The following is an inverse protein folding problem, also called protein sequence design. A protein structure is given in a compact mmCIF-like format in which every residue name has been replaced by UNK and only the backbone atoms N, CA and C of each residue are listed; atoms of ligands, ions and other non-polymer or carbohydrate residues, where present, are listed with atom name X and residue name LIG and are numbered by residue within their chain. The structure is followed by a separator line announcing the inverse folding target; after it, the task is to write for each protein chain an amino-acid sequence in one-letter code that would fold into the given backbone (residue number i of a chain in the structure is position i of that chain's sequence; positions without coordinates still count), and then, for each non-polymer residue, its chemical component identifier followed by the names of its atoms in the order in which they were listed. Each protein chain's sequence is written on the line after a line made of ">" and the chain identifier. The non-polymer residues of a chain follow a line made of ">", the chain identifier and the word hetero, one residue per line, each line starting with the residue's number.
data_IF_444829265444
#
_entry.id   IF_444829265444
#
_cell.length_a   1.000
_cell.length_b   1.000
_cell.length_c   1.000
_cell.angle_alpha   90.00
_cell.angle_beta   90.00
_cell.angle_gamma   90.00
#
_symmetry.space_group_name_H-M   'P 1'
#
loop_
_entity.id
_entity.type
_entity.pdbx_description
1 polymer ?
#
# COMPACT_ATOMS: atom_id res chain seq x y z
N UNK A 1 -14.54 17.14 -9.62
CA UNK A 1 -12.96 17.46 -9.93
C UNK A 1 -12.84 17.11 -11.42
N UNK A 2 -11.96 18.63 -12.17
CA UNK A 2 -12.45 17.81 -13.42
C UNK A 2 -10.75 17.49 -13.91
N UNK A 3 -10.69 17.18 -15.16
CA UNK A 3 -9.44 17.09 -16.04
C UNK A 3 -7.92 18.56 -15.35
N UNK A 4 -8.62 19.34 -15.79
CA UNK A 4 -8.10 21.07 -15.69
C UNK A 4 -7.52 20.60 -13.90
N UNK A 5 -8.06 20.14 -12.85
CA UNK A 5 -7.58 20.20 -11.51
C UNK A 5 -6.90 19.21 -11.10
N UNK A 6 -6.82 18.40 -11.90
CA UNK A 6 -5.64 17.11 -11.70
C UNK A 6 -4.51 17.41 -12.82
N UNK A 7 -4.60 17.79 -13.73
CA UNK A 7 -3.31 18.13 -14.67
C UNK A 7 -2.41 19.83 -13.82
N UNK A 8 -3.20 20.34 -13.27
CA UNK A 8 -2.57 21.98 -12.28
C UNK A 8 -1.71 21.29 -11.04
N UNK A 9 -2.79 19.77 -10.59
CA UNK A 9 -1.64 19.27 -9.68
C UNK A 9 -0.78 18.76 -10.12
N UNK A 10 -0.51 17.75 -11.46
CA UNK A 10 1.08 17.52 -11.56
C UNK A 10 1.73 18.64 -11.67
N UNK A 11 0.94 19.79 -12.71
CA UNK A 11 1.94 21.06 -13.16
C UNK A 11 2.54 21.40 -11.81
N UNK A 12 1.81 21.62 -10.58
CA UNK A 12 2.37 22.04 -9.30
C UNK A 12 3.40 20.96 -8.91
N UNK A 13 3.57 19.67 -8.91
CA UNK A 13 4.61 18.66 -8.19
C UNK A 13 5.91 19.15 -9.20
N UNK A 14 5.40 19.13 -10.63
CA UNK A 14 6.52 19.09 -11.82
C UNK A 14 6.99 20.19 -11.66
N UNK A 15 6.88 21.57 -11.45
CA UNK A 15 7.89 22.68 -11.26
C UNK A 15 9.01 22.58 -10.24
N UNK A 16 9.02 21.09 -9.24
CA UNK A 16 9.83 21.56 -8.77
C UNK A 16 11.46 20.74 -8.94
N UNK A 17 12.34 21.92 -8.71
CA UNK A 17 13.41 22.24 -9.58
C UNK A 17 14.26 20.49 -9.60
N UNK A 18 14.41 19.63 -8.03
CA UNK A 18 15.03 18.40 -7.47
C UNK A 18 14.12 17.17 -7.98
N UNK A 19 12.62 17.47 -8.26
CA UNK A 19 12.22 16.48 -9.30
C UNK A 19 12.40 16.35 -10.54
N UNK A 20 12.66 17.87 -11.21
CA UNK A 20 13.12 17.44 -12.39
C UNK A 20 14.27 17.22 -12.74
N UNK A 21 15.20 17.57 -11.81
CA UNK A 21 16.79 17.02 -11.75
C UNK A 21 16.57 15.23 -11.71
N UNK A 22 15.90 14.51 -10.73
CA UNK A 22 15.72 13.34 -10.59
C UNK A 22 15.14 13.01 -12.14
N UNK A 23 13.92 13.22 -12.85
CA UNK A 23 13.37 12.98 -13.77
C UNK A 23 14.28 13.14 -15.04
N UNK A 24 15.49 14.03 -14.84
CA UNK A 24 16.24 14.21 -15.95
C UNK A 24 17.47 13.24 -16.12
N UNK A 25 18.02 12.80 -14.88
CA UNK A 25 18.89 12.33 -14.67
C UNK A 25 18.86 10.61 -14.65
N UNK A 26 17.51 9.84 -14.33
CA UNK A 26 17.34 9.00 -13.87
C UNK A 26 16.06 8.10 -14.53
N UNK A 27 15.76 6.91 -14.90
CA UNK A 27 14.87 6.14 -15.56
C UNK A 27 13.84 5.77 -14.35
N UNK A 28 12.50 5.99 -15.01
CA UNK A 28 11.46 5.81 -13.90
C UNK A 28 10.42 4.87 -14.17
N UNK A 29 10.50 3.96 -13.51
CA UNK A 29 9.40 2.67 -13.07
C UNK A 29 8.19 3.34 -12.44
N UNK A 30 6.99 3.50 -13.12
CA UNK A 30 6.04 4.11 -12.14
C UNK A 30 4.47 3.14 -12.37
N UNK A 31 4.28 3.64 -11.31
CA UNK A 31 2.81 2.91 -10.44
C UNK A 31 2.08 3.98 -10.13
N UNK A 32 0.65 4.08 -10.18
CA UNK A 32 -0.21 4.92 -9.43
C UNK A 32 -0.76 3.71 -8.13
N UNK A 33 -0.78 5.47 -7.22
CA UNK A 33 -1.54 4.74 -6.00
C UNK A 33 -3.10 5.41 -5.95
N UNK A 34 -3.09 5.50 -5.03
CA UNK A 34 -4.77 6.35 -4.36
C UNK A 34 -5.04 7.84 -4.63
N UNK A 35 -3.46 8.41 -4.38
CA UNK A 35 -3.46 10.10 -4.37
C UNK A 35 -3.17 10.54 -5.62
N UNK A 36 -3.57 9.22 -6.89
CA UNK A 36 -3.32 10.01 -8.18
C UNK A 36 -4.49 10.29 -8.43
N UNK A 37 -5.51 9.64 -7.68
CA UNK A 37 -6.80 9.88 -7.57
C UNK A 37 -7.82 10.55 -6.74
N UNK A 38 -7.79 10.25 -5.10
CA UNK A 38 -8.50 10.15 -4.32
C UNK A 38 -8.24 9.63 -3.17
N UNK A 39 -8.11 9.96 -2.01
CA UNK A 39 -7.80 8.76 -0.83
C UNK A 39 -8.24 7.63 -0.83
N UNK A 40 -7.58 6.83 -0.43
CA UNK A 40 -8.18 5.21 -0.47
C UNK A 40 -9.08 4.96 -1.30
N UNK A 41 -8.72 4.85 -2.59
CA UNK A 41 -9.76 5.12 -3.51
C UNK A 41 -9.32 3.25 -4.11
N UNK A 42 -10.92 2.59 -4.19
CA UNK A 42 -10.76 1.31 -5.19
C UNK A 42 -11.67 1.52 -6.51
N UNK A 43 -12.36 0.63 -6.62
CA UNK A 43 -12.70 0.18 -8.83
C UNK A 43 -14.02 1.67 -8.13
N UNK A 44 -14.84 1.37 -7.53
CA UNK A 44 -15.96 2.35 -7.75
C UNK A 44 -16.21 3.35 -7.29
N UNK A 45 -15.25 3.69 -6.23
CA UNK A 45 -15.04 4.97 -5.46
C UNK A 45 -13.95 5.00 -4.44
N UNK A 46 -14.09 5.86 -3.50
CA UNK A 46 -13.06 6.49 -2.84
C UNK A 46 -13.47 6.98 -1.33
N UNK A 47 -12.76 7.06 -0.08
CA UNK A 47 -12.68 7.87 0.79
C UNK A 47 -13.47 9.24 0.78
N UNK A 48 -12.16 9.64 -0.05
CA UNK A 48 -12.79 11.15 -0.09
C UNK A 48 -13.55 11.76 -1.61
N UNK A 49 -14.47 10.62 -1.65
CA UNK A 49 -15.68 10.94 -2.79
C UNK A 49 -16.91 11.01 -2.24
N UNK A 50 -17.79 12.14 -2.62
CA UNK A 50 -18.80 12.20 -2.28
C UNK A 50 -19.64 12.58 -3.77
N UNK A 51 -20.79 12.39 -3.96
CA UNK A 51 -21.78 12.31 -4.82
C UNK A 51 -21.95 13.86 -5.40
N UNK A 52 -21.95 14.92 -4.58
CA UNK A 52 -22.10 16.29 -5.13
C UNK A 52 -20.49 16.83 -5.77
N UNK A 53 -19.64 15.89 -5.73
CA UNK A 53 -18.23 16.14 -6.64
C UNK A 53 -18.39 15.55 -8.11
N UNK A 54 -19.63 15.21 -8.51
CA UNK A 54 -20.24 14.59 -9.34
C UNK A 54 -20.27 12.33 -9.68
N UNK A 55 -19.77 12.28 -10.79
CA UNK A 55 -20.09 10.77 -10.68
C UNK A 55 -18.10 10.09 -10.20
N UNK A 56 -17.91 9.32 -9.73
CA UNK A 56 -16.43 8.94 -9.34
C UNK A 56 -16.04 8.42 -10.83
N UNK A 57 -16.67 7.71 -11.93
CA UNK A 57 -15.84 7.08 -12.93
C UNK A 57 -15.54 8.33 -13.97
N UNK A 58 -15.78 9.69 -13.59
CA UNK A 58 -15.51 10.36 -14.54
C UNK A 58 -14.21 10.85 -13.75
N UNK A 59 -14.17 11.11 -12.28
CA UNK A 59 -13.37 11.69 -11.83
C UNK A 59 -12.03 10.42 -12.08
N UNK A 60 -12.33 9.55 -12.22
CA UNK A 60 -11.67 8.36 -12.12
C UNK A 60 -10.72 8.44 -13.93
N UNK A 61 -11.66 8.79 -14.48
CA UNK A 61 -10.82 8.69 -16.11
C UNK A 61 -10.26 9.97 -16.55
N UNK A 62 -10.70 11.27 -15.61
CA UNK A 62 -10.03 12.49 -15.62
C UNK A 62 -8.37 12.41 -15.17
N UNK A 63 -8.17 11.88 -14.09
CA UNK A 63 -7.50 11.43 -13.07
C UNK A 63 -6.36 10.61 -14.09
N UNK A 64 -6.77 9.57 -14.48
CA UNK A 64 -6.10 8.19 -15.75
C UNK A 64 -5.26 9.25 -16.62
N UNK A 65 -6.38 10.04 -16.94
CA UNK A 65 -5.76 10.78 -18.46
C UNK A 65 -4.56 11.85 -18.11
N UNK A 66 -5.10 12.53 -16.77
CA UNK A 66 -3.81 13.56 -16.65
C UNK A 66 -2.43 12.52 -16.16
N UNK A 67 -3.03 11.56 -15.47
CA UNK A 67 -1.82 10.61 -14.67
C UNK A 67 -1.06 10.06 -16.36
N UNK A 68 -1.33 9.78 -17.35
CA UNK A 68 -0.78 9.08 -18.71
C UNK A 68 0.17 10.82 -19.61
N UNK A 69 -0.75 12.05 -19.05
CA UNK A 69 0.10 12.95 -20.00
C UNK A 69 1.32 13.60 -19.10
N UNK A 70 1.46 13.19 -17.34
CA UNK A 70 2.28 13.96 -17.27
C UNK A 70 3.06 13.01 -16.27
N UNK A 71 3.05 11.51 -16.22
CA UNK A 71 4.32 10.61 -15.64
C UNK A 71 4.63 9.88 -16.88
N UNK A 72 6.15 9.41 -17.00
CA UNK A 72 6.97 8.48 -18.49
C UNK A 72 6.38 7.04 -18.04
N UNK A 73 5.41 7.13 -18.68
CA UNK A 73 4.92 5.90 -18.72
C UNK A 73 4.13 6.03 -20.64
N UNK A 74 4.35 4.60 -21.12
CA UNK A 74 3.81 4.06 -22.19
C UNK A 74 2.75 3.60 -22.18
N UNK A 75 1.44 4.47 -23.12
CA UNK A 75 0.51 4.19 -22.70
C UNK A 75 0.50 2.54 -23.83
N UNK A 76 -0.43 2.03 -22.49
CA UNK A 76 -1.20 0.49 -23.53
C UNK A 76 -2.28 0.67 -24.65
N UNK A 77 -2.93 -0.28 -24.70
CA UNK A 77 -4.11 -0.12 -25.66
C UNK A 77 -5.21 -0.27 -24.43
N UNK A 78 -5.00 -0.56 -23.14
CA UNK A 78 -6.09 -0.15 -22.48
C UNK A 78 -5.41 0.53 -21.08
N UNK A 79 -6.04 1.58 -21.37
CA UNK A 79 -5.53 3.02 -20.44
C UNK A 79 -6.11 2.65 -19.28
N UNK A 80 -6.27 1.77 -18.94
CA UNK A 80 -6.59 1.57 -17.12
C UNK A 80 -6.10 0.40 -16.86
N UNK A 81 -5.17 -0.26 -17.70
CA UNK A 81 -4.50 -1.23 -17.04
C UNK A 81 -3.17 -1.11 -16.78
N UNK A 82 -2.30 -0.69 -15.58
CA UNK A 82 -0.92 -0.27 -15.12
C UNK A 82 0.07 -1.79 -14.85
N UNK A 83 -0.16 -2.71 -14.87
CA UNK A 83 0.56 -3.82 -14.77
C UNK A 83 0.89 -4.21 -15.58
N UNK A 84 2.37 -4.14 -15.72
CA UNK A 84 3.23 -4.95 -16.72
C UNK A 84 4.79 -5.77 -16.01
N UNK A 85 5.42 -6.20 -16.43
CA UNK A 85 6.74 -6.65 -16.07
C UNK A 85 8.15 -5.86 -16.83
N UNK A 86 9.22 -6.08 -16.14
CA UNK A 86 10.85 -5.37 -16.68
C UNK A 86 11.64 -7.04 -16.08
N UNK A 87 12.14 -7.42 -17.10
CA UNK A 87 13.23 -8.52 -16.97
C UNK A 87 14.49 -7.86 -17.41
N UNK A 88 15.85 -8.51 -16.48
CA UNK A 88 17.06 -8.16 -16.60
C UNK A 88 17.84 -9.26 -16.71
N UNK A 89 18.15 -9.72 -17.88
CA UNK A 89 18.77 -11.33 -17.60
C UNK A 89 17.89 -12.25 -17.31
N UNK A 90 18.80 -13.33 -16.49
CA UNK A 90 18.09 -14.18 -15.63
C UNK A 90 17.99 -13.43 -13.87
N UNK A 91 19.03 -12.00 -13.43
CA UNK A 91 18.86 -12.31 -12.76
C UNK A 91 17.24 -11.10 -11.71
N UNK A 92 16.68 -10.48 -12.45
CA UNK A 92 15.58 -10.67 -12.06
C UNK A 92 14.35 -10.26 -12.81
N UNK A 93 13.24 -10.31 -12.51
CA UNK A 93 11.90 -10.18 -13.31
C UNK A 93 10.86 -9.07 -11.93
N UNK A 94 10.89 -7.68 -12.57
CA UNK A 94 10.46 -7.15 -11.58
C UNK A 94 8.56 -6.71 -12.55
N UNK A 95 7.53 -6.96 -11.55
CA UNK A 95 6.49 -7.10 -11.85
C UNK A 95 6.15 -5.75 -11.34
N UNK A 96 5.00 -5.06 -11.39
CA UNK A 96 3.89 -3.67 -10.95
C UNK A 96 2.65 -4.15 -11.56
N UNK A 97 2.55 -4.32 -10.30
CA UNK A 97 1.15 -4.42 -9.82
C UNK A 97 0.23 -3.21 -9.90
N UNK A 98 -1.03 -3.17 -9.58
CA UNK A 98 -2.38 -2.33 -9.67
C UNK A 98 -3.02 -2.89 -8.22
N UNK A 99 -2.94 -2.28 -7.00
CA UNK A 99 -3.65 -2.51 -6.03
C UNK A 99 -4.84 -1.97 -5.74
N UNK A 100 -5.40 -0.94 -6.93
CA UNK A 100 -6.65 0.32 -6.61
C UNK A 100 -7.29 0.33 -7.53
N UNK A 101 -7.17 0.28 -8.65
CA UNK A 101 -8.11 0.81 -9.50
C UNK A 101 -9.01 -0.21 -10.34
N UNK A 102 -8.17 -1.47 -10.56
CA UNK A 102 -8.92 -2.41 -11.89
C UNK A 102 -10.13 -3.36 -11.02
N UNK A 103 -9.62 -3.75 -10.18
CA UNK A 103 -10.32 -4.92 -8.91
C UNK A 103 -10.87 -4.58 -7.57
N UNK A 104 -10.20 -3.81 -6.84
CA UNK A 104 -10.18 -3.77 -5.70
C UNK A 104 -11.46 -3.45 -5.44
N UNK A 105 -11.75 -4.33 -4.05
CA UNK A 105 -13.32 -3.95 -3.73
C UNK A 105 -12.93 -3.06 -2.39
N UNK A 106 -14.59 -2.63 -1.84
CA UNK A 106 -14.02 -1.11 -1.12
C UNK A 106 -13.71 -1.95 0.44
N UNK A 107 -12.42 -2.06 0.99
CA UNK A 107 -11.80 -1.89 2.48
C UNK A 107 -13.02 -1.32 2.93
N UNK A 108 -12.80 -2.28 4.72
CA UNK A 108 -13.59 -2.02 5.62
C UNK A 108 -13.68 -0.60 6.02
N UNK A 109 -14.42 -0.16 6.66
CA UNK A 109 -14.79 1.25 7.30
C UNK A 109 -14.55 0.87 9.17
N UNK A 110 -13.54 0.74 9.40
CA UNK A 110 -13.47 0.44 10.60
C UNK A 110 -14.74 1.74 11.41
N UNK A 111 -15.06 2.37 11.17
CA UNK A 111 -15.86 3.06 11.66
C UNK A 111 -17.27 2.69 11.81
N UNK A 112 -17.87 2.06 10.97
CA UNK A 112 -19.07 1.42 10.99
C UNK A 112 -19.04 0.32 11.72
N UNK A 113 -17.92 -0.22 12.97
CA UNK A 113 -17.49 -1.07 14.33
C UNK A 113 -17.40 -0.43 15.27
N UNK A 114 -17.89 1.09 15.65
CA UNK A 114 -17.27 1.80 16.36
C UNK A 114 -18.94 2.75 16.82
N UNK A 115 -18.97 2.16 18.01
CA UNK A 115 -20.40 3.22 18.36
C UNK A 115 -20.95 3.26 19.80
N UNK A 116 -21.06 3.99 20.66
CA UNK A 116 -21.21 4.06 21.65
C UNK A 116 -19.60 3.98 22.73
N UNK A 117 -18.66 4.52 22.03
CA UNK A 117 -17.26 4.55 22.43
C UNK A 117 -17.12 2.58 22.99
N UNK A 118 -17.74 1.98 21.89
CA UNK A 118 -17.25 0.51 22.14
C UNK A 118 -17.24 0.24 20.60
N UNK A 119 -15.94 -0.81 19.80
CA UNK A 119 -15.50 -1.54 19.10
C UNK A 119 -16.26 -2.71 19.29
N UNK A 120 -17.36 -3.53 18.59
CA UNK A 120 -17.90 -4.28 17.97
C UNK A 120 -16.98 -5.20 17.23
N UNK A 121 -15.70 -6.21 18.02
CA UNK A 121 -14.91 -6.81 17.63
C UNK A 121 -15.37 -8.01 17.21
N UNK A 122 -16.12 -9.17 16.80
CA UNK A 122 -16.93 -10.27 16.82
C UNK A 122 -17.53 -9.06 15.69
N UNK A 123 -18.43 -8.64 14.93
CA UNK A 123 -18.85 -8.20 13.96
C UNK A 123 -17.53 -8.24 12.89
N UNK A 124 -16.34 -7.06 13.26
CA UNK A 124 -14.90 -7.16 12.35
C UNK A 124 -14.54 -8.17 12.48
N UNK A 125 -14.24 -9.28 13.24
CA UNK A 125 -13.42 -10.58 12.89
C UNK A 125 -14.55 -11.10 11.16
N UNK A 126 -15.51 -11.15 11.14
CA UNK A 126 -16.81 -12.21 10.95
C UNK A 126 -16.40 -11.55 9.44
N UNK A 127 -16.85 -9.77 9.43
CA UNK A 127 -16.50 -9.72 8.06
C UNK A 127 -15.08 -9.60 7.50
N UNK A 128 -13.70 -9.21 8.02
CA UNK A 128 -12.43 -9.96 7.99
C UNK A 128 -12.34 -10.89 6.99
N UNK A 129 -13.02 -12.08 7.74
CA UNK A 129 -13.16 -13.49 7.23
C UNK A 129 -14.22 -13.67 5.53
N UNK A 130 -14.72 -12.84 5.01
CA UNK A 130 -15.70 -12.32 3.83
C UNK A 130 -14.53 -12.12 2.50
N UNK A 131 -14.93 -12.92 1.70
CA UNK A 131 -13.61 -12.44 0.72
C UNK A 131 -13.87 -11.27 0.00
N UNK A 132 -12.91 -10.50 0.07
CA UNK A 132 -12.84 -9.16 -0.98
C UNK A 132 -11.51 -9.41 -2.30
N UNK A 133 -11.24 -8.98 -3.54
CA UNK A 133 -10.86 -8.76 -4.19
C UNK A 133 -9.87 -7.48 -4.17
N UNK A 134 -8.60 -7.74 -4.33
CA UNK A 134 -7.46 -6.55 -4.45
C UNK A 134 -7.21 -6.59 -5.85
N UNK A 135 -6.65 -7.61 -6.28
CA UNK A 135 -5.86 -7.78 -7.73
C UNK A 135 -6.82 -8.27 -8.58
N UNK A 136 -7.47 -9.14 -8.46
CA UNK A 136 -8.54 -9.86 -9.26
C UNK A 136 -8.09 -10.46 -10.11
N UNK A 137 -8.96 -11.06 -10.68
CA UNK A 137 -8.66 -12.33 -11.51
C UNK A 137 -8.05 -12.59 -12.74
N UNK A 138 -7.89 -11.32 -13.42
CA UNK A 138 -7.16 -11.23 -14.47
C UNK A 138 -6.12 -10.51 -14.57
N UNK A 139 -5.93 -10.16 -12.93
CA UNK A 139 -4.40 -9.78 -12.92
C UNK A 139 -3.68 -11.07 -12.29
N UNK A 140 -4.20 -11.83 -11.58
CA UNK A 140 -3.88 -12.83 -11.05
C UNK A 140 -3.43 -13.87 -12.58
N UNK A 141 -4.10 -14.32 -12.72
CA UNK A 141 -3.85 -14.94 -14.35
C UNK A 141 -2.88 -14.13 -14.83
N UNK A 142 -2.79 -12.89 -15.17
CA UNK A 142 -1.33 -12.32 -15.87
C UNK A 142 -0.07 -12.87 -15.11
N UNK A 143 -0.01 -12.60 -13.57
CA UNK A 143 0.99 -12.90 -12.86
C UNK A 143 1.63 -14.38 -13.19
N UNK A 144 0.28 -15.19 -12.90
CA UNK A 144 0.63 -16.60 -13.21
C UNK A 144 1.30 -17.20 -15.01
N UNK A 145 0.79 -16.30 -15.60
CA UNK A 145 1.30 -16.72 -17.27
C UNK A 145 2.75 -15.72 -17.05
N UNK A 146 2.90 -14.87 -16.40
CA UNK A 146 4.36 -13.97 -17.06
C UNK A 146 5.33 -14.25 -15.56
N UNK A 147 4.69 -14.92 -14.45
CA UNK A 147 5.85 -15.12 -14.01
C UNK A 147 7.02 -16.22 -14.13
N UNK A 148 8.34 -15.51 -14.16
CA UNK A 148 9.36 -16.36 -14.74
C UNK A 148 10.30 -16.78 -13.44
N UNK A 149 10.34 -18.20 -13.09
CA UNK A 149 10.94 -19.19 -11.87
C UNK A 149 12.27 -19.06 -12.24
N UNK A 150 12.59 -18.97 -13.59
CA UNK A 150 14.40 -18.55 -14.01
C UNK A 150 14.72 -17.63 -13.27
N UNK A 151 13.91 -16.14 -13.02
CA UNK A 151 15.30 -15.33 -12.74
C UNK A 151 15.31 -15.96 -11.05
N UNK A 152 16.68 -15.27 -10.61
CA UNK A 152 17.09 -15.13 -9.12
C UNK A 152 16.34 -14.66 -8.22
N UNK A 153 15.14 -13.53 -8.63
CA UNK A 153 14.48 -12.58 -7.92
C UNK A 153 13.39 -12.49 -8.37
N UNK A 154 12.55 -12.65 -8.15
CA UNK A 154 11.27 -12.04 -8.28
C UNK A 154 10.84 -10.75 -7.29
N UNK A 155 10.42 -9.78 -7.72
CA UNK A 155 10.26 -8.50 -7.61
C UNK A 155 9.28 -8.19 -7.58
N UNK A 156 8.37 -7.31 -6.58
CA UNK A 156 6.96 -7.07 -7.14
C UNK A 156 6.73 -6.02 -6.66
N UNK A 157 6.38 -4.45 -7.77
CA UNK A 157 6.62 -3.31 -6.94
C UNK A 157 5.30 -3.20 -6.55
N UNK A 158 4.66 -2.44 -5.56
CA UNK A 158 3.30 -2.67 -5.90
C UNK A 158 2.72 -1.33 -5.01
N UNK A 159 1.45 -0.97 -4.30
CA UNK A 159 1.32 0.36 -3.42
C UNK A 159 1.35 0.06 -2.26
N UNK A 160 0.87 -0.58 -1.55
CA UNK A 160 0.63 -1.09 -0.12
C UNK A 160 1.31 -2.40 0.61
N UNK A 161 1.28 -1.96 2.00
CA UNK A 161 1.76 -3.13 2.46
C UNK A 161 1.11 -4.78 2.42
N UNK A 162 1.73 -5.46 2.60
CA UNK A 162 1.53 -6.85 2.26
C UNK A 162 1.30 -7.52 3.66
N UNK A 163 2.47 -7.44 4.23
CA UNK A 163 2.67 -8.19 5.48
C UNK A 163 1.99 -7.56 6.89
N UNK A 164 1.03 -8.32 7.72
CA UNK A 164 0.43 -8.16 8.78
C UNK A 164 1.04 -7.55 9.47
N UNK A 165 0.03 -6.04 10.16
CA UNK A 165 0.40 -5.63 11.22
C UNK A 165 -0.53 -5.06 11.89
N UNK A 166 0.08 -4.97 13.04
CA UNK A 166 -1.14 -5.22 14.37
C UNK A 166 -0.67 -4.40 15.21
N UNK A 167 -1.60 -2.90 16.12
CA UNK A 167 -1.43 -2.08 16.50
C UNK A 167 -0.59 -2.49 17.98
N UNK A 168 0.67 -2.38 18.44
CA UNK A 168 0.63 -1.79 19.60
C UNK A 168 -0.23 -2.42 21.22
N UNK A 169 0.38 -3.49 21.78
CA UNK A 169 -0.69 -3.48 23.26
C UNK A 169 -0.51 -1.75 24.15
N UNK A 170 0.77 -1.31 24.11
CA UNK A 170 1.00 -0.18 25.02
C UNK A 170 0.32 0.77 24.46
N UNK A 171 -0.37 0.86 23.36
CA UNK A 171 -1.39 2.24 22.86
C UNK A 171 -2.58 1.69 23.76
N UNK A 172 -3.31 1.16 24.51
CA UNK A 172 -3.92 0.69 25.45
C UNK A 172 -3.96 1.88 26.73
N UNK A 173 -2.54 2.12 27.18
CA UNK A 173 -2.65 2.86 27.98
C UNK A 173 -2.71 4.05 27.90
N UNK A 174 -2.62 4.50 26.44
CA UNK A 174 -2.55 6.20 26.26
C UNK A 174 -4.17 6.77 26.92
N UNK A 175 -4.03 7.71 26.83
CA UNK A 175 -5.05 8.44 27.83
C UNK A 175 -5.68 8.95 26.20
N UNK A 176 -6.75 8.75 26.27
CA UNK A 176 -8.36 9.38 25.31
C UNK A 176 -8.31 10.44 25.40
N UNK A 177 -7.69 11.42 26.22
CA UNK A 177 -8.09 12.92 26.55
C UNK A 177 -7.03 13.71 25.22
N UNK A 178 -5.93 12.70 25.56
CA UNK A 178 -4.77 13.67 24.81
C UNK A 178 -4.68 13.17 23.37
N UNK A 179 -5.83 12.13 22.64
CA UNK A 179 -5.73 11.88 20.80
C UNK A 179 -6.98 12.67 20.63
N UNK A 180 -6.81 13.19 18.90
CA UNK A 180 -8.32 13.25 18.72
C UNK A 180 -9.44 12.15 18.75
N UNK A 181 -10.56 12.15 18.42
CA UNK A 181 -11.87 11.06 18.91
C UNK A 181 -11.50 9.79 17.67
N UNK A 182 -11.45 10.48 16.34
CA UNK A 182 -11.19 9.38 15.60
C UNK A 182 -9.73 8.37 15.60
N UNK A 183 -9.25 9.00 16.23
CA UNK A 183 -7.69 7.95 16.67
C UNK A 183 -8.19 6.69 17.73
N UNK A 184 -9.28 6.85 18.80
CA UNK A 184 -9.46 6.40 19.83
C UNK A 184 -10.26 4.56 19.42
N UNK A 185 -10.88 4.57 18.04
CA UNK A 185 -11.11 3.48 17.86
C UNK A 185 -9.52 2.67 17.39
N UNK A 186 -8.31 2.86 17.05
CA UNK A 186 -7.33 2.43 17.14
C UNK A 186 -6.51 1.95 18.35
N UNK A 187 -7.11 2.48 19.26
CA UNK A 187 -6.64 2.16 20.63
C UNK A 187 -7.58 1.21 21.39
N UNK A 188 -9.00 0.84 20.52
CA UNK A 188 -9.50 -0.55 21.03
C UNK A 188 -8.94 -1.86 20.51
N UNK A 189 -8.48 -1.68 19.12
CA UNK A 189 -7.71 -2.95 18.63
C UNK A 189 -6.12 -2.92 19.32
N UNK A 190 -5.74 -2.06 19.46
CA UNK A 190 -4.42 -2.30 20.64
C UNK A 190 -4.08 -3.44 21.09
N UNK A 191 -2.88 -4.32 20.98
CA UNK A 191 -2.91 -5.68 21.56
C UNK A 191 -3.77 -6.71 20.77
N UNK A 192 -4.90 -7.05 20.06
CA UNK A 192 -5.67 -7.94 20.02
C UNK A 192 -5.50 -8.55 18.85
N UNK A 193 -4.24 -8.30 17.89
CA UNK A 193 -3.83 -9.43 16.80
C UNK A 193 -4.80 -8.59 15.95
N UNK A 194 -5.46 -7.85 15.59
CA UNK A 194 -6.53 -7.57 14.40
C UNK A 194 -6.10 -6.01 13.72
N UNK A 195 -6.11 -6.45 12.71
CA UNK A 195 -6.04 -5.53 11.38
C UNK A 195 -6.12 -3.79 11.92
N UNK A 196 -5.45 -2.77 12.16
CA UNK A 196 -5.77 -1.33 12.40
C UNK A 196 -5.98 -1.01 10.85
N UNK A 197 -5.83 -1.23 9.96
CA UNK A 197 -5.56 -0.71 8.63
C UNK A 197 -6.22 -1.69 7.73
N UNK A 198 -7.18 -1.39 7.31
CA UNK A 198 -7.79 -2.23 6.28
C UNK A 198 -7.81 -1.76 5.00
N UNK A 199 -7.23 -0.39 4.99
CA UNK A 199 -6.37 -0.15 3.62
C UNK A 199 -5.11 -1.39 2.82
N UNK A 200 -4.31 -1.53 3.63
CA UNK A 200 -3.46 -2.53 3.34
C UNK A 200 -4.25 -3.86 3.16
N UNK A 201 -3.35 -5.22 2.74
CA UNK A 201 -3.75 -6.35 2.25
C UNK A 201 -4.23 -6.79 3.50
N UNK A 202 -4.02 -6.02 4.44
CA UNK A 202 -4.15 -6.45 5.90
C UNK A 202 -6.25 -6.52 5.76
N UNK A 203 -6.69 -6.21 5.09
CA UNK A 203 -7.99 -6.02 4.44
C UNK A 203 -9.03 -7.04 3.62
N UNK A 204 -7.97 -7.49 2.76
CA UNK A 204 -7.41 -8.66 2.06
C UNK A 204 -7.30 -10.01 2.78
N UNK A 205 -6.93 -10.40 3.55
CA UNK A 205 -6.48 -11.65 3.91
C UNK A 205 -6.74 -13.35 3.34
N UNK A 206 -7.81 -13.23 2.52
CA UNK A 206 -8.29 -14.28 1.43
C UNK A 206 -7.06 -14.38 0.09
N UNK A 207 -7.24 -12.92 -0.62
CA UNK A 207 -6.35 -12.22 -1.69
C UNK A 207 -4.57 -12.62 -1.21
N UNK A 208 -4.79 -11.84 0.14
CA UNK A 208 -3.10 -12.25 0.54
C UNK A 208 -2.26 -13.35 0.21
N UNK A 209 -3.53 -14.45 0.81
CA UNK A 209 -3.39 -15.80 0.80
C UNK A 209 -3.35 -16.25 -0.01
N UNK A 210 -4.22 -16.09 -1.12
CA UNK A 210 -3.66 -16.75 -2.79
C UNK A 210 -2.66 -15.66 -3.57
N UNK A 211 -2.34 -14.52 -3.30
CA UNK A 211 -0.81 -14.11 -3.37
C UNK A 211 0.33 -14.76 -3.22
N UNK A 212 0.51 -15.55 -1.68
CA UNK A 212 1.17 -16.47 -1.56
C UNK A 212 1.63 -17.66 -2.04
N UNK A 213 0.39 -18.22 -2.20
CA UNK A 213 -0.10 -19.41 -3.02
C UNK A 213 0.39 -18.92 -4.16
N UNK A 214 0.28 -18.20 -4.93
CA UNK A 214 0.45 -17.95 -6.30
C UNK A 214 2.27 -18.12 -6.60
N UNK A 215 3.00 -17.61 -5.62
CA UNK A 215 4.13 -16.64 -6.09
C UNK A 215 4.94 -17.76 -4.64
N UNK A 216 4.54 -18.66 -4.20
CA UNK A 216 5.94 -19.59 -3.21
C UNK A 216 6.68 -20.25 -3.87
N UNK A 217 6.57 -20.54 -5.00
CA UNK A 217 7.00 -21.35 -5.31
C UNK A 217 8.84 -21.21 -6.23
N UNK A 218 8.80 -19.84 -5.77
CA UNK A 218 10.03 -18.90 -6.44
C UNK A 218 10.78 -18.92 -5.13
N UNK A 219 11.89 -19.20 -5.89
CA UNK A 219 13.20 -18.71 -4.95
C UNK A 219 13.17 -17.60 -3.99
N UNK A 220 13.09 -16.86 -4.41
CA UNK A 220 13.68 -15.37 -3.74
C UNK A 220 12.43 -14.13 -4.16
N UNK A 221 11.45 -13.87 -3.22
CA UNK A 221 10.56 -12.58 -4.11
C UNK A 221 10.79 -11.70 -2.68
N UNK A 222 11.15 -10.70 -3.36
CA UNK A 222 10.75 -8.96 -2.78
C UNK A 222 9.51 -8.26 -3.05
N UNK A 223 9.16 -7.97 -1.87
CA UNK A 223 7.75 -7.32 -2.58
C UNK A 223 8.06 -5.82 -2.04
N UNK A 224 7.76 -4.89 -2.73
CA UNK A 224 8.05 -3.42 -2.60
C UNK A 224 6.74 -2.97 -2.32
N UNK A 225 7.01 -2.02 -1.46
CA UNK A 225 5.75 -1.14 -1.14
C UNK A 225 5.97 0.35 -0.81
N UNK A 226 4.56 1.06 -0.74
CA UNK A 226 4.99 2.86 -0.25
C UNK A 226 3.75 2.91 0.55
N UNK A 227 3.03 4.08 0.33
CA UNK A 227 1.64 4.55 1.09
C UNK A 227 1.77 4.86 2.06
N UNK A 228 2.71 4.44 3.18
CA UNK A 228 2.58 4.36 4.96
C UNK A 228 3.44 5.30 5.37
N UNK A 229 4.07 6.22 4.83
CA UNK A 229 4.87 7.36 4.96
C UNK A 229 6.32 6.43 5.92
N UNK A 230 6.09 5.53 5.79
CA UNK A 230 7.20 4.96 7.08
C UNK A 230 8.22 3.66 6.07
N UNK A 231 9.29 3.32 7.19
CA UNK A 231 10.47 2.54 6.52
C UNK A 231 9.83 1.21 7.02
N UNK A 232 9.72 -0.01 6.58
CA UNK A 232 9.37 -1.14 6.88
C UNK A 232 10.27 -2.45 6.61
N UNK A 233 10.70 -3.63 6.87
CA UNK A 233 11.22 -4.42 6.71
C UNK A 233 10.34 -5.85 7.54
N UNK A 234 9.95 -6.74 6.61
CA UNK A 234 9.03 -7.59 7.07
C UNK A 234 9.73 -9.00 6.81
N UNK A 235 9.68 -10.35 7.02
CA UNK A 235 9.53 -11.40 7.10
C UNK A 235 8.28 -11.93 6.57
N UNK A 236 8.02 -12.79 5.44
CA UNK A 236 6.79 -12.99 4.55
C UNK A 236 6.63 -14.33 4.85
N UNK A 237 5.03 -15.17 5.82
CA UNK A 237 5.09 -16.02 5.76
C UNK A 237 3.24 -16.38 5.29
N UNK A 238 2.88 -17.88 4.87
CA UNK A 238 1.67 -17.97 4.71
C UNK A 238 1.27 -18.40 5.74
N UNK A 239 -0.33 -18.68 5.96
CA UNK A 239 -1.10 -19.27 6.95
C UNK A 239 -0.63 -20.53 7.85
N UNK A 240 0.13 -21.20 6.62
CA UNK A 240 0.82 -22.75 7.22
C UNK A 240 2.35 -21.92 8.10
N UNK A 241 3.09 -20.97 8.46
CA UNK A 241 4.19 -20.78 8.50
C UNK A 241 5.44 -21.05 7.60
N UNK A 242 4.79 -20.93 6.52
CA UNK A 242 5.77 -21.37 5.21
C UNK A 242 6.66 -19.92 4.68
N UNK A 243 8.16 -19.16 4.67
CA UNK A 243 8.38 -18.75 4.19
C UNK A 243 7.79 -17.99 2.45
N UNK A 244 7.72 -16.89 2.27
CA UNK A 244 7.33 -16.36 1.11
C UNK A 244 7.91 -15.44 0.23
N UNK A 245 8.55 -14.86 1.69
CA UNK A 245 9.86 -13.75 0.59
C UNK A 245 10.25 -12.84 2.07
N UNK A 246 10.42 -11.36 1.30
CA UNK A 246 10.63 -10.18 1.86
C UNK A 246 9.75 -8.55 1.45
N UNK A 247 9.18 -8.18 2.58
CA UNK A 247 8.67 -7.41 2.12
C UNK A 247 9.57 -6.00 2.75
N UNK A 248 9.63 -4.79 1.55
CA UNK A 248 10.20 -3.71 2.36
C UNK A 248 9.05 -2.64 1.36
N UNK A 249 9.05 -1.90 2.67
CA UNK A 249 8.08 -0.62 2.94
C UNK A 249 9.04 0.50 2.39
N UNK A 250 9.04 1.65 1.38
CA UNK A 250 9.40 2.38 1.45
C UNK A 250 8.72 3.95 2.12
N UNK A 251 9.74 4.62 3.06
CA UNK A 251 9.04 5.97 3.73
C UNK A 251 8.91 6.60 1.90
N UNK A 252 8.24 7.98 2.55
CA UNK A 252 7.87 9.11 1.63
C UNK A 252 8.94 9.86 1.65
N UNK A 253 8.81 10.75 0.36
CA UNK A 253 10.01 11.81 -0.09
C UNK A 253 10.01 13.22 0.78
N UNK A 254 8.36 13.32 0.47
CA UNK A 254 8.38 14.50 1.21
C UNK A 254 7.09 14.70 1.90
N UNK A 255 6.39 13.69 1.91
CA UNK A 255 4.42 13.68 3.03
C UNK A 255 4.75 13.40 4.17
N UNK A 256 3.73 13.95 5.11
CA UNK A 256 4.38 13.82 6.48
C UNK A 256 4.38 12.41 6.89
N UNK A 257 5.10 11.92 7.80
CA UNK A 257 5.42 10.97 8.66
C UNK A 257 5.09 10.98 10.51
N UNK A 258 5.58 9.90 10.99
CA UNK A 258 4.53 10.00 12.20
C UNK A 258 5.52 11.12 12.65
N UNK A 259 6.28 11.75 13.35
CA UNK A 259 7.64 12.37 14.09
C UNK A 259 6.69 13.64 13.41
N UNK A 260 6.12 13.98 11.89
CA UNK A 260 5.19 14.97 11.78
C UNK A 260 4.02 15.41 12.55
N UNK A 261 3.58 14.41 13.00
CA UNK A 261 2.39 14.05 13.34
C UNK A 261 2.39 14.17 14.75
N UNK A 262 3.40 13.14 15.67
CA UNK A 262 4.24 12.73 17.41
C UNK A 262 5.50 13.50 17.82
N UNK A 263 6.00 13.72 16.83
CA UNK A 263 7.52 14.51 17.34
C UNK A 263 8.30 13.70 17.69
N UNK A 264 8.66 13.76 18.96
CA UNK A 264 9.78 12.91 19.20
C UNK A 264 9.29 11.10 19.66
N UNK A 265 8.01 11.59 20.22
CA UNK A 265 7.43 10.26 20.40
C UNK A 265 7.22 9.33 18.83
N UNK A 266 7.35 9.68 17.97
CA UNK A 266 7.84 8.53 17.28
C UNK A 266 8.31 7.48 16.98
N UNK A 267 9.48 7.64 17.63
CA UNK A 267 10.57 6.73 17.92
C UNK A 267 10.51 6.16 18.94
N UNK A 268 9.73 6.06 19.96
CA UNK A 268 8.97 5.04 21.04
C UNK A 268 8.21 4.09 20.50
N UNK A 269 7.25 4.39 19.12
CA UNK A 269 6.37 3.75 18.41
C UNK A 269 6.99 2.94 17.83
N UNK A 270 8.29 2.92 17.10
CA UNK A 270 8.84 2.04 16.50
C UNK A 270 9.30 0.99 16.87
N UNK A 271 9.68 1.05 18.46
CA UNK A 271 9.96 -0.21 19.33
C UNK A 271 9.14 -1.14 19.56
N UNK A 272 8.14 -0.04 19.90
CA UNK A 272 6.80 -0.81 20.09
C UNK A 272 5.84 -1.87 19.07
N UNK A 273 6.25 -0.97 17.67
CA UNK A 273 5.55 -2.00 16.95
C UNK A 273 6.15 -3.13 16.75
N UNK A 274 7.96 -3.22 16.86
CA UNK A 274 8.63 -4.46 16.61
C UNK A 274 8.66 -5.62 17.63
N UNK A 275 7.91 -5.12 18.72
CA UNK A 275 7.86 -5.77 19.99
C UNK A 275 6.50 -6.87 20.05
N UNK A 276 5.20 -5.94 18.92
CA UNK A 276 3.99 -6.70 19.16
C UNK A 276 3.75 -7.23 17.24
N UNK A 277 4.74 -7.07 16.72
CA UNK A 277 4.62 -8.05 15.21
C UNK A 277 5.99 -8.76 14.89
N UNK A 278 5.51 -9.68 15.08
CA UNK A 278 7.15 -10.97 15.07
C UNK A 278 7.50 -11.01 13.83
N UNK A 279 6.71 -10.73 12.81
CA UNK A 279 7.27 -10.22 11.17
C UNK A 279 8.20 -9.74 10.79
N UNK A 280 7.78 -8.40 11.49
CA UNK A 280 8.77 -6.90 11.48
C UNK A 280 10.03 -7.25 11.88
N UNK A 281 11.06 -7.02 10.74
CA UNK A 281 12.49 -7.11 11.60
C UNK A 281 12.85 -5.56 11.78
N UNK A 282 12.79 -4.20 10.70
CA UNK A 282 13.10 -3.14 11.21
C UNK A 282 11.46 -2.29 10.46
N UNK A 283 11.46 -1.22 11.52
CA UNK A 283 10.49 0.02 11.05
C UNK A 283 11.11 1.22 11.26
N UNK A 284 11.14 2.49 10.79
CA UNK A 284 11.49 3.80 10.83
C UNK A 284 10.45 5.10 10.30
N UNK A 285 9.91 5.13 11.18
CA UNK A 285 8.40 5.98 11.04
C UNK A 285 9.09 7.58 11.35
N UNK A 286 10.19 7.77 11.62
CA UNK A 286 10.71 9.41 11.95
C UNK A 286 11.45 9.77 10.45
N UNK A 287 11.90 9.13 9.90
CA UNK A 287 13.01 9.61 8.60
C UNK A 287 11.82 9.68 7.17
N UNK A 288 12.43 10.33 6.63
CA UNK A 288 11.89 10.24 4.54
C UNK A 288 13.25 10.08 4.03
N UNK A 289 12.78 9.51 2.99
CA UNK A 289 13.88 8.82 2.27
C UNK A 289 13.71 7.77 1.29
N UNK A 290 14.40 7.24 0.69
CA UNK A 290 13.80 5.90 -0.21
C UNK A 290 15.07 5.01 -0.17
N UNK A 291 14.60 4.01 -0.51
CA UNK A 291 15.28 1.95 -0.32
C UNK A 291 16.08 1.81 -1.59
N UNK A 292 17.59 1.81 -1.39
CA UNK A 292 18.13 0.98 -2.17
C UNK A 292 18.09 -0.24 -1.97
N UNK A 293 18.40 -1.34 -3.25
CA UNK A 293 18.93 -2.42 -3.30
C UNK A 293 19.65 -2.33 -4.19
N UNK A 294 20.97 -3.32 -3.53
CA UNK A 294 22.31 -3.65 -4.34
C UNK A 294 22.26 -5.22 -4.39
N UNK A 295 22.19 -5.77 -6.11
CA UNK A 295 22.99 -6.92 -6.39
C UNK A 295 24.34 -7.37 -6.36
N UNK A 296 24.65 -7.63 -5.31
CA UNK A 296 26.25 -8.20 -5.72
C UNK A 296 26.40 -9.15 -6.64
N UNK A 297 26.76 -9.31 -7.83
CA UNK A 297 27.23 -10.73 -9.04
C UNK A 297 28.30 -11.53 -8.68
#
# INVERSE_FOLDING_TARGET
>A
ISLRDYRLRHAQYKSDKDLQLLHKTKPMIVVWDDHEFTNNTWKNGAENHSLDEGIFYERKINALKAYYEWMPIRENQNKTTIWRDFKVGNLFQLLMLDTRLISRDKQLDLNSYYSDKTFDIESYKKDLQKPRKLLGRRQFKWIEDTLDKSCKWSIFGQQILIGPQYMPAEFKEIDKSLIPEYMHIYLELAGRQLPWNTDQWDGYPKEREKFYNTIRDNQSNIILAGDTHSSWLSNLYDNKNSFIGIEIGAPSISSPNAVDMFGDYANQIDDQYLKSNKNLIYTNSSHKGYVQILSLI
#
